data_IF_674319673575
#
_entry.id   IF_674319673575
#
_cell.length_a   1.000
_cell.length_b   1.000
_cell.length_c   1.000
_cell.angle_alpha   90.00
_cell.angle_beta   90.00
_cell.angle_gamma   90.00
#
_symmetry.space_group_name_H-M   'P 1'
#
loop_
_entity.id
_entity.type
_entity.pdbx_description
1 polymer ?
#
# COMPACT_ATOMS: atom_id res chain seq x y z
N UNK A 1 0.34 1.42 18.76
CA UNK A 1 1.10 -0.08 17.47
C UNK A 1 2.36 0.72 17.38
N UNK A 2 3.23 -0.79 17.04
CA UNK A 2 4.31 -0.51 16.44
C UNK A 2 4.56 -1.15 15.28
N UNK A 3 5.41 -0.75 13.84
CA UNK A 3 5.80 -1.66 13.20
C UNK A 3 7.29 -1.43 12.83
N UNK A 4 7.99 -2.27 12.86
CA UNK A 4 9.28 -2.66 12.94
C UNK A 4 9.61 -3.03 11.46
N UNK A 5 10.66 -1.80 11.26
CA UNK A 5 11.29 -1.71 9.64
C UNK A 5 12.66 -2.60 9.47
N UNK A 6 13.24 -2.80 8.52
CA UNK A 6 14.68 -2.81 8.11
C UNK A 6 15.88 -1.70 9.11
N UNK A 7 15.18 -0.74 8.79
CA UNK A 7 15.77 0.17 10.11
C UNK A 7 14.67 0.99 10.03
N UNK A 8 14.60 1.24 11.84
CA UNK A 8 14.06 2.12 12.29
C UNK A 8 11.97 1.49 12.65
N UNK A 9 11.53 2.52 13.30
CA UNK A 9 10.36 1.77 14.01
C UNK A 9 9.11 3.01 13.53
N UNK A 10 8.09 2.76 12.96
CA UNK A 10 6.87 3.72 13.23
C UNK A 10 6.10 3.31 13.60
N UNK A 11 5.73 4.40 15.25
CA UNK A 11 5.07 4.44 16.04
C UNK A 11 3.53 4.80 15.75
N UNK A 12 2.61 4.45 15.83
CA UNK A 12 1.49 4.83 15.15
C UNK A 12 0.49 5.50 16.24
N UNK A 13 0.34 6.66 15.95
CA UNK A 13 -0.49 7.71 17.07
C UNK A 13 -1.99 7.73 16.52
N UNK A 14 -2.62 9.15 16.85
CA UNK A 14 -4.15 8.77 16.62
C UNK A 14 -3.90 9.03 15.09
N UNK A 15 -3.56 9.94 14.26
CA UNK A 15 -3.75 10.27 13.05
C UNK A 15 -3.01 9.18 12.21
N UNK A 16 -3.59 8.96 11.08
CA UNK A 16 -2.92 7.77 9.67
C UNK A 16 -2.07 8.54 9.07
N UNK A 17 -0.81 7.49 9.12
CA UNK A 17 0.15 7.82 8.31
C UNK A 17 -0.15 7.87 6.48
N UNK A 18 0.33 8.34 6.00
CA UNK A 18 0.42 8.45 4.56
C UNK A 18 1.46 7.92 3.87
N UNK A 19 1.17 6.72 2.85
CA UNK A 19 1.76 5.77 2.20
C UNK A 19 1.95 6.77 0.62
N UNK A 20 2.18 7.34 0.17
CA UNK A 20 2.59 7.49 -1.26
C UNK A 20 2.97 6.77 -2.44
N UNK A 21 1.81 6.51 -3.53
CA UNK A 21 1.89 5.56 -4.77
C UNK A 21 3.03 6.16 -5.41
N UNK A 22 3.86 5.65 -6.08
CA UNK A 22 4.81 6.16 -6.61
C UNK A 22 5.16 4.82 -8.22
N UNK A 23 4.28 4.75 -8.88
CA UNK A 23 4.23 3.99 -10.19
C UNK A 23 5.37 4.22 -10.76
N UNK A 24 6.26 3.39 -11.44
CA UNK A 24 7.24 3.36 -12.13
C UNK A 24 7.07 2.22 -13.69
N UNK A 25 5.79 2.86 -14.32
CA UNK A 25 5.21 2.47 -15.78
C UNK A 25 5.45 2.79 -16.83
N UNK A 26 5.52 2.47 -18.43
CA UNK A 26 5.84 3.08 -19.04
C UNK A 26 5.01 4.32 -18.96
N UNK A 27 3.63 4.10 -19.10
CA UNK A 27 2.44 5.63 -19.01
C UNK A 27 2.51 6.22 -18.18
N UNK A 28 3.43 6.16 -17.31
CA UNK A 28 3.35 7.33 -16.18
C UNK A 28 4.91 8.02 -16.52
N UNK A 29 6.13 7.61 -17.28
CA UNK A 29 7.04 7.92 -17.47
C UNK A 29 7.45 8.07 -19.00
N UNK A 30 7.26 9.56 -19.64
CA UNK A 30 7.44 9.36 -21.07
C UNK A 30 9.18 8.87 -21.54
N UNK A 31 8.58 8.06 -22.88
CA UNK A 31 9.88 7.23 -23.59
C UNK A 31 11.46 7.58 -23.71
N UNK A 32 11.57 8.96 -23.12
CA UNK A 32 12.60 9.38 -24.13
C UNK A 32 14.18 9.05 -22.98
N UNK A 33 14.86 8.87 -21.85
CA UNK A 33 15.89 8.78 -21.07
C UNK A 33 15.28 7.99 -20.10
N UNK A 34 16.56 6.75 -19.57
CA UNK A 34 15.67 6.21 -18.34
C UNK A 34 16.47 7.70 -17.01
N UNK A 35 17.82 8.86 -17.19
CA UNK A 35 17.72 9.39 -16.72
C UNK A 35 16.88 10.76 -16.25
N UNK A 36 15.88 10.87 -17.23
CA UNK A 36 14.77 11.81 -16.56
C UNK A 36 13.99 11.37 -16.38
N UNK A 37 13.96 9.86 -16.02
CA UNK A 37 12.72 9.31 -15.22
C UNK A 37 13.32 8.83 -14.07
N UNK A 38 14.36 8.71 -13.65
CA UNK A 38 14.86 8.65 -12.66
C UNK A 38 15.09 10.52 -11.39
N UNK A 39 14.91 11.06 -12.39
CA UNK A 39 15.14 12.83 -12.00
C UNK A 39 13.57 13.08 -11.66
N UNK A 40 12.71 12.57 -12.15
CA UNK A 40 11.06 12.41 -11.98
C UNK A 40 10.88 12.08 -10.91
N UNK A 41 11.09 10.97 -11.08
CA UNK A 41 10.43 9.79 -9.92
C UNK A 41 11.10 10.49 -8.03
N UNK A 42 12.26 11.61 -8.24
CA UNK A 42 13.06 11.93 -7.04
C UNK A 42 12.15 13.05 -6.66
N UNK A 43 11.87 13.89 -7.76
CA UNK A 43 11.19 15.02 -7.71
C UNK A 43 9.65 14.82 -7.26
N UNK A 44 8.95 13.98 -7.70
CA UNK A 44 7.63 13.66 -7.19
C UNK A 44 8.01 13.11 -5.63
N UNK A 45 8.88 11.89 -5.26
CA UNK A 45 8.85 12.02 -3.80
C UNK A 45 8.99 12.63 -2.95
N UNK A 46 10.07 13.78 -3.41
CA UNK A 46 10.52 15.35 -2.40
C UNK A 46 9.37 15.82 -2.25
N UNK A 47 8.20 16.16 -3.34
CA UNK A 47 7.04 17.03 -3.15
C UNK A 47 5.83 15.69 -2.19
N UNK A 48 5.90 14.90 -2.39
CA UNK A 48 5.24 13.74 -1.39
C UNK A 48 5.28 14.08 -0.03
N UNK A 49 6.55 14.04 -0.11
CA UNK A 49 7.58 14.13 1.69
C UNK A 49 6.77 14.99 1.85
N UNK A 50 6.83 16.59 1.32
CA UNK A 50 6.81 18.03 1.44
C UNK A 50 4.99 17.95 1.56
N UNK A 51 4.11 17.20 0.86
CA UNK A 51 2.94 17.25 1.05
C UNK A 51 2.49 16.12 2.35
N UNK A 52 3.79 15.91 3.16
CA UNK A 52 3.10 14.89 4.33
C UNK A 52 2.86 13.51 4.50
N UNK A 53 3.73 12.85 3.14
CA UNK A 53 3.93 11.18 2.46
C UNK A 53 4.59 11.03 4.01
N UNK A 54 4.86 9.72 4.44
CA UNK A 54 5.72 9.15 5.47
C UNK A 54 6.68 8.04 4.73
N UNK A 55 5.64 7.08 4.44
CA UNK A 55 6.28 6.04 3.31
C UNK A 55 5.99 6.06 1.53
N UNK A 56 6.94 5.81 0.93
CA UNK A 56 6.77 6.19 -0.63
C UNK A 56 7.00 4.70 -1.13
N UNK A 57 5.65 4.21 -1.95
CA UNK A 57 5.60 2.87 -2.44
C UNK A 57 5.87 2.95 -3.67
N UNK A 58 6.87 1.96 -3.71
CA UNK A 58 7.46 2.12 -5.28
C UNK A 58 6.93 0.69 -6.29
N UNK A 59 6.07 0.72 -6.76
CA UNK A 59 5.91 -0.07 -8.18
C UNK A 59 6.10 -0.03 -9.28
N UNK A 60 7.07 -0.87 -9.78
CA UNK A 60 7.33 -1.68 -10.88
C UNK A 60 6.96 -1.85 -12.62
N UNK A 61 5.21 -3.03 -11.81
CA UNK A 61 4.64 -3.65 -12.16
C UNK A 61 2.88 -3.34 -11.87
N UNK A 62 2.05 -2.91 -13.08
CA UNK A 62 0.91 -2.65 -12.57
C UNK A 62 0.36 -3.89 -12.03
N UNK A 63 -0.38 -3.61 -10.84
CA UNK A 63 -1.41 -4.71 -10.20
C UNK A 63 -3.04 -4.58 -10.80
N UNK A 64 -3.28 -3.38 -11.42
CA UNK A 64 -4.31 -2.90 -11.59
C UNK A 64 -5.09 -4.48 -12.54
N UNK A 65 -6.69 -4.67 -12.23
CA UNK A 65 -7.54 -5.60 -12.90
C UNK A 65 -7.19 -5.63 -14.71
N UNK A 66 -7.05 -6.68 -14.75
CA UNK A 66 -6.44 -7.49 -16.45
C UNK A 66 -5.21 -6.90 -16.62
N UNK A 67 -4.39 -6.50 -15.67
CA UNK A 67 -2.89 -6.04 -16.42
C UNK A 67 -2.25 -6.98 -17.05
N UNK A 68 -1.06 -7.27 -17.58
CA UNK A 68 -0.58 -8.28 -17.90
C UNK A 68 0.58 -8.07 -17.17
N UNK A 69 1.27 -9.23 -16.60
CA UNK A 69 2.40 -9.97 -16.13
C UNK A 69 3.44 -8.97 -16.75
N UNK A 70 4.69 -7.92 -15.94
CA UNK A 70 6.13 -8.08 -17.20
C UNK A 70 7.33 -8.92 -16.60
N UNK A 71 8.48 -9.37 -17.34
CA UNK A 71 9.32 -10.47 -17.01
C UNK A 71 9.77 -9.43 -15.55
N UNK A 72 10.63 -10.58 -14.74
CA UNK A 72 11.42 -9.96 -13.28
C UNK A 72 12.24 -9.02 -13.65
N UNK A 73 12.89 -9.38 -14.51
CA UNK A 73 14.13 -8.49 -14.90
C UNK A 73 14.13 -7.07 -15.45
N UNK A 74 12.62 -6.73 -16.42
CA UNK A 74 12.25 -5.73 -16.18
C UNK A 74 11.51 -4.96 -15.01
N UNK A 75 11.16 -5.73 -14.45
CA UNK A 75 10.61 -4.77 -12.97
C UNK A 75 11.84 -4.46 -12.02
N UNK A 76 13.16 -5.40 -11.90
CA UNK A 76 14.09 -4.79 -11.42
C UNK A 76 14.56 -3.98 -12.06
N UNK A 77 14.98 -3.68 -13.10
CA UNK A 77 15.43 -2.87 -14.22
C UNK A 77 14.90 -1.25 -14.18
N UNK A 78 13.41 -1.04 -14.14
CA UNK A 78 12.29 -0.32 -13.31
C UNK A 78 12.59 0.58 -11.85
N UNK A 79 13.04 -0.35 -11.00
CA UNK A 79 12.65 -0.08 -9.52
C UNK A 79 13.84 0.10 -8.82
N UNK A 80 14.74 -0.88 -8.88
CA UNK A 80 16.07 -0.63 -8.57
C UNK A 80 16.56 0.53 -8.69
N UNK A 81 17.12 1.30 -9.94
CA UNK A 81 17.71 2.47 -9.75
C UNK A 81 17.16 3.53 -9.08
N UNK A 82 15.75 3.45 -9.13
CA UNK A 82 14.62 4.57 -8.80
C UNK A 82 15.06 4.79 -7.02
N UNK A 83 15.12 3.50 -6.45
CA UNK A 83 15.38 3.10 -5.11
C UNK A 83 16.37 4.03 -4.51
N UNK A 84 17.87 3.61 -5.29
CA UNK A 84 18.91 3.64 -5.30
C UNK A 84 19.08 5.13 -4.88
N UNK A 85 18.61 5.88 -6.22
CA UNK A 85 17.81 7.75 -6.55
C UNK A 85 17.53 8.25 -5.44
N UNK A 86 16.48 7.42 -5.10
CA UNK A 86 15.49 8.60 -3.79
C UNK A 86 16.51 7.91 -2.58
N UNK A 87 16.79 7.24 -2.28
CA UNK A 87 17.62 6.55 -0.87
C UNK A 87 18.65 8.05 -0.24
N UNK A 88 19.10 8.03 -1.64
CA UNK A 88 20.53 8.97 -1.45
C UNK A 88 19.48 10.50 -1.30
N UNK A 89 18.55 10.67 -1.30
CA UNK A 89 18.03 12.40 -1.55
C UNK A 89 16.49 12.33 -0.29
N UNK A 90 16.19 11.43 0.42
CA UNK A 90 15.07 11.60 1.36
C UNK A 90 15.94 11.45 2.91
N UNK A 91 15.07 12.37 3.67
CA UNK A 91 15.56 12.29 5.07
C UNK A 91 15.52 10.72 6.01
N UNK A 92 16.06 10.98 6.66
CA UNK A 92 16.33 9.28 7.59
C UNK A 92 14.85 8.59 8.48
N UNK A 93 13.94 9.52 8.03
CA UNK A 93 12.53 9.26 9.30
C UNK A 93 11.88 9.42 7.75
N UNK A 94 12.04 9.32 6.77
CA UNK A 94 11.31 9.16 5.53
C UNK A 94 11.11 7.30 5.10
N UNK A 95 10.56 6.79 4.92
CA UNK A 95 10.71 5.15 4.30
C UNK A 95 10.30 4.61 2.83
N UNK A 96 10.96 3.59 2.42
CA UNK A 96 10.73 3.09 1.21
C UNK A 96 9.99 2.04 1.70
N UNK A 97 9.07 1.91 0.59
CA UNK A 97 8.46 0.57 0.65
C UNK A 97 8.48 -0.14 -0.97
N UNK A 98 8.91 -1.29 -1.37
CA UNK A 98 8.68 -1.60 -2.85
C UNK A 98 7.36 -2.89 -2.71
N UNK A 99 6.36 -1.96 -3.46
CA UNK A 99 5.19 -3.00 -4.11
C UNK A 99 5.71 -3.99 -4.99
N UNK A 100 5.53 -5.22 -4.31
CA UNK A 100 6.10 -6.57 -5.57
C UNK A 100 5.63 -7.64 -4.61
N UNK A 101 5.78 -8.52 -5.20
CA UNK A 101 5.12 -10.25 -4.79
C UNK A 101 5.95 -11.23 -5.23
N UNK A 102 7.21 -10.40 -5.84
CA UNK A 102 8.21 -11.56 -6.18
C UNK A 102 9.86 -11.43 -5.08
N UNK A 103 10.13 -11.95 -4.69
CA UNK A 103 11.56 -12.28 -3.70
C UNK A 103 12.61 -11.77 -3.98
N UNK A 104 12.80 -11.96 -5.49
CA UNK A 104 14.09 -11.48 -5.51
C UNK A 104 13.54 -10.47 -6.09
N UNK A 105 13.09 -9.37 -6.65
CA UNK A 105 12.73 -8.21 -6.61
C UNK A 105 12.67 -7.70 -5.31
N UNK A 106 12.19 -8.24 -4.11
CA UNK A 106 11.62 -7.56 -2.70
C UNK A 106 13.12 -7.62 -2.17
N UNK A 107 14.32 -8.68 -2.07
CA UNK A 107 15.66 -8.77 -1.85
C UNK A 107 16.64 -7.64 -2.94
N UNK A 108 16.75 -7.39 -3.52
CA UNK A 108 17.51 -6.37 -4.48
C UNK A 108 17.09 -4.86 -3.59
N UNK A 109 15.04 -4.68 -3.79
CA UNK A 109 14.80 -3.71 -3.17
C UNK A 109 15.90 -3.24 -1.83
N UNK A 110 15.53 -4.30 -1.03
CA UNK A 110 15.85 -4.51 0.50
C UNK A 110 17.41 -3.63 0.15
N UNK A 111 18.35 -4.35 -0.58
CA UNK A 111 19.93 -3.99 -0.20
C UNK A 111 19.64 -2.54 -0.88
N UNK A 112 18.90 -1.94 -1.85
CA UNK A 112 18.95 -0.84 -2.56
C UNK A 112 18.87 0.38 -1.37
N UNK A 113 18.15 0.53 -0.62
CA UNK A 113 17.47 1.11 0.71
C UNK A 113 16.03 1.14 1.16
N UNK A 114 15.44 -0.01 0.47
CA UNK A 114 13.87 -0.33 0.33
C UNK A 114 13.69 -0.58 2.24
N UNK A 115 12.60 -0.40 2.98
CA UNK A 115 12.15 -0.97 4.37
C UNK A 115 10.92 -1.31 4.71
N UNK A 116 10.66 -1.86 3.58
CA UNK A 116 9.11 -2.36 3.67
C UNK A 116 8.87 -3.10 2.17
N UNK A 117 8.35 -4.34 2.26
CA UNK A 117 7.64 -5.15 1.34
C UNK A 117 6.51 -4.85 1.33
N UNK A 118 5.50 -4.54 0.27
CA UNK A 118 4.21 -4.69 0.14
C UNK A 118 3.52 -5.64 -0.64
N UNK A 119 3.26 -6.60 -0.29
CA UNK A 119 3.12 -7.90 -1.12
C UNK A 119 1.70 -7.99 -0.93
N UNK A 120 1.11 -7.76 -2.47
CA UNK A 120 -0.46 -7.48 -2.37
C UNK A 120 -0.91 -9.49 -3.11
N UNK A 121 0.01 -10.35 -2.59
CA UNK A 121 -0.24 -11.62 -2.75
C UNK A 121 0.03 -12.27 -1.52
N UNK A 122 -0.08 -11.21 -0.48
CA UNK A 122 0.11 -12.15 1.24
C UNK A 122 0.99 -13.04 1.06
N UNK A 123 2.10 -12.89 0.76
CA UNK A 123 3.35 -14.19 0.35
C UNK A 123 2.94 -15.18 -0.13
N UNK A 124 2.04 -15.02 -0.78
CA UNK A 124 1.13 -16.57 -1.43
C UNK A 124 1.96 -16.82 -2.75
N UNK A 125 2.27 -15.93 -3.45
CA UNK A 125 2.86 -15.90 -4.77
C UNK A 125 3.98 -16.50 -5.19
N UNK A 126 5.08 -15.75 -3.74
CA UNK A 126 6.46 -16.76 -4.04
C UNK A 126 6.86 -17.28 -2.82
N UNK A 127 6.99 -18.38 -2.43
CA UNK A 127 7.48 -18.98 -1.23
C UNK A 127 8.57 -18.38 -0.78
N UNK A 128 9.05 -18.07 -1.26
CA UNK A 128 10.79 -17.35 -0.78
C UNK A 128 10.59 -15.94 -0.12
N UNK A 129 9.65 -14.90 -0.59
CA UNK A 129 8.89 -14.19 0.23
C UNK A 129 9.21 -13.98 1.42
N UNK A 130 8.65 -15.01 2.08
CA UNK A 130 8.94 -15.02 3.54
C UNK A 130 10.20 -15.08 4.15
N UNK A 131 11.21 -15.84 3.84
CA UNK A 131 12.55 -16.22 3.82
C UNK A 131 13.15 -14.82 3.80
N UNK A 132 13.20 -13.42 2.35
CA UNK A 132 13.60 -12.71 2.22
C UNK A 132 13.15 -11.94 3.33
N UNK A 133 12.09 -11.46 3.89
CA UNK A 133 11.57 -10.72 4.68
C UNK A 133 12.23 -10.71 6.41
N UNK A 134 12.14 -12.11 6.49
CA UNK A 134 12.97 -12.94 7.59
C UNK A 134 14.48 -12.39 7.53
N UNK A 135 14.67 -12.64 6.72
CA UNK A 135 16.80 -12.44 6.81
C UNK A 135 16.65 -10.89 7.05
N UNK A 136 15.94 -10.00 5.81
CA UNK A 136 16.22 -8.69 6.33
C UNK A 136 15.80 -8.23 7.26
N UNK A 137 14.74 -8.53 8.20
CA UNK A 137 14.30 -7.97 9.37
C UNK A 137 13.31 -6.76 8.96
N UNK A 138 12.60 -6.43 7.86
CA UNK A 138 12.27 -5.42 6.81
C UNK A 138 10.35 -5.72 7.70
N UNK A 139 10.02 -4.89 7.54
CA UNK A 139 8.98 -4.34 7.48
C UNK A 139 8.12 -4.89 6.07
N UNK A 140 6.30 -5.45 6.47
CA UNK A 140 5.87 -6.16 5.72
C UNK A 140 4.38 -5.63 5.55
N UNK A 141 3.71 -5.53 4.72
CA UNK A 141 2.55 -5.52 4.26
C UNK A 141 1.60 -7.06 3.61
N UNK A 142 0.84 -7.34 4.52
CA UNK A 142 0.15 -8.58 4.08
C UNK A 142 -0.81 -8.69 3.69
N UNK A 143 -1.71 -8.25 1.99
CA UNK A 143 -2.41 -8.10 1.68
C UNK A 143 -3.45 -8.95 1.66
N UNK A 144 -4.52 -8.92 1.65
CA UNK A 144 -5.95 -10.20 1.31
C UNK A 144 -5.90 -10.06 -0.21
N UNK A 145 -5.93 -10.98 -1.41
CA UNK A 145 -6.03 -10.96 -2.63
C UNK A 145 -6.90 -12.29 -3.27
N UNK A 146 -7.87 -12.48 -3.60
CA UNK A 146 -8.42 -13.62 -3.74
C UNK A 146 -8.40 -13.85 -5.85
N UNK A 147 -7.59 -14.76 -6.28
CA UNK A 147 -7.08 -14.58 -7.68
C UNK A 147 -5.70 -14.07 -7.82
N UNK A 148 -5.51 -14.00 -9.21
CA UNK A 148 -4.24 -13.04 -9.18
C UNK A 148 -4.60 -11.68 -10.46
N UNK A 149 -3.94 -10.53 -10.16
CA UNK A 149 -4.43 -9.38 -11.25
C UNK A 149 -4.94 -9.48 -12.35
N UNK A 150 -4.30 -10.48 -12.82
CA UNK A 150 -5.18 -10.23 -14.22
C UNK A 150 -6.52 -11.12 -14.37
N UNK A 151 -6.60 -11.85 -13.35
CA UNK A 151 -7.84 -12.50 -13.22
C UNK A 151 -9.00 -12.48 -12.37
N UNK A 152 -8.53 -11.45 -11.09
CA UNK A 152 -9.35 -11.84 -9.94
C UNK A 152 -10.38 -11.06 -10.30
N UNK A 153 -10.79 -10.04 -11.23
CA UNK A 153 -12.18 -9.65 -11.45
C UNK A 153 -13.03 -10.58 -12.70
N UNK A 154 -12.71 -11.50 -12.87
CA UNK A 154 -13.22 -12.59 -13.01
C UNK A 154 -14.51 -12.95 -12.26
N UNK A 155 -15.33 -12.60 -11.72
CA UNK A 155 -16.50 -13.37 -11.13
C UNK A 155 -16.00 -13.45 -9.56
N UNK A 156 -15.76 -12.69 -8.92
CA UNK A 156 -15.15 -12.33 -7.95
C UNK A 156 -16.86 -12.61 -6.47
N UNK A 157 -16.57 -13.73 -5.80
CA UNK A 157 -17.90 -14.13 -4.91
C UNK A 157 -17.32 -14.33 -3.46
N UNK A 158 -17.83 -13.84 -2.71
CA UNK A 158 -18.10 -14.17 -1.33
C UNK A 158 -19.35 -14.73 -0.69
N UNK A 159 -19.71 -15.35 -0.06
CA UNK A 159 -21.38 -15.40 0.93
C UNK A 159 -20.97 -14.81 1.78
N UNK A 160 -20.10 -15.03 2.91
CA UNK A 160 -19.78 -13.12 3.85
C UNK A 160 -18.21 -13.07 3.61
N UNK A 161 -18.51 -11.87 3.31
CA UNK A 161 -17.18 -11.10 3.03
C UNK A 161 -15.86 -11.19 3.79
N UNK A 162 -17.23 -10.00 5.44
CA UNK A 162 -15.93 -10.03 6.63
C UNK A 162 -15.32 -11.35 6.75
N UNK A 163 -16.17 -12.43 6.92
CA UNK A 163 -15.58 -13.17 7.44
C UNK A 163 -14.53 -14.03 6.53
N UNK A 164 -15.35 -14.63 5.29
CA UNK A 164 -14.02 -15.11 4.17
C UNK A 164 -12.56 -14.28 4.42
N UNK A 165 -12.71 -12.93 4.32
CA UNK A 165 -11.86 -12.25 4.40
C UNK A 165 -10.65 -11.89 5.77
N UNK A 166 -11.13 -12.17 6.73
CA UNK A 166 -10.88 -12.74 7.68
C UNK A 166 -9.65 -13.77 7.84
N UNK A 167 -10.66 -15.13 7.77
CA UNK A 167 -9.91 -16.56 7.87
C UNK A 167 -9.01 -16.14 6.99
N UNK A 168 -8.79 -15.89 5.31
CA UNK A 168 -7.87 -15.65 4.24
C UNK A 168 -6.88 -14.91 4.78
N UNK A 169 -7.05 -13.75 5.73
CA UNK A 169 -5.83 -13.06 6.07
C UNK A 169 -4.95 -14.02 7.56
N UNK A 170 -6.09 -14.37 8.35
CA UNK A 170 -5.40 -14.99 9.48
C UNK A 170 -4.94 -15.95 8.62
N UNK A 171 -5.41 -16.98 7.96
CA UNK A 171 -3.82 -18.11 7.32
C UNK A 171 -2.85 -17.52 7.04
N UNK A 172 -2.66 -16.24 6.36
CA UNK A 172 -1.35 -15.54 5.63
C UNK A 172 -0.37 -14.86 6.78
N UNK A 173 -1.51 -14.56 8.09
CA UNK A 173 0.02 -14.03 9.55
C UNK A 173 0.57 -15.30 10.23
N UNK A 174 -0.33 -16.26 10.02
CA UNK A 174 -0.19 -17.27 11.21
C UNK A 174 0.89 -18.43 10.26
N UNK A 175 0.62 -18.07 9.05
CA UNK A 175 1.88 -18.58 7.83
C UNK A 175 3.45 -17.67 8.31
N UNK A 176 3.45 -16.21 8.23
CA UNK A 176 4.55 -15.28 8.50
C UNK A 176 4.79 -15.67 9.56
N UNK A 177 4.33 -15.84 10.37
CA UNK A 177 4.25 -15.85 12.34
C UNK A 177 5.09 -17.48 12.69
N UNK A 178 4.90 -18.25 11.43
CA UNK A 178 5.11 -19.58 11.91
C UNK A 178 6.42 -19.54 10.87
N UNK A 179 6.86 -18.81 10.24
CA UNK A 179 7.80 -19.16 8.99
C UNK A 179 8.84 -17.74 9.95
N UNK A 180 8.73 -17.30 11.53
CA UNK A 180 9.50 -16.41 11.93
C UNK A 180 9.73 -14.75 11.06
N UNK A 181 8.68 -14.57 10.71
CA UNK A 181 8.50 -12.68 10.74
C UNK A 181 8.29 -12.72 12.28
N UNK A 182 8.39 -11.86 12.76
CA UNK A 182 7.74 -11.48 14.02
C UNK A 182 6.26 -10.32 13.35
N UNK A 183 5.11 -10.46 14.91
CA UNK A 183 4.27 -9.87 15.19
C UNK A 183 3.93 -8.21 14.36
N UNK A 184 5.81 -7.34 14.88
CA UNK A 184 6.08 -6.04 15.22
C UNK A 184 6.17 -5.71 13.58
N UNK A 185 6.27 -7.20 13.10
CA UNK A 185 6.86 -6.92 11.13
C UNK A 185 5.93 -6.45 10.40
N UNK A 186 4.73 -6.86 10.74
CA UNK A 186 3.36 -7.05 9.98
C UNK A 186 2.84 -5.92 10.16
N UNK A 187 2.19 -5.46 9.14
CA UNK A 187 0.61 -4.54 8.30
C UNK A 187 0.03 -5.32 7.93
N UNK A 188 -1.21 -5.18 8.00
CA UNK A 188 -2.30 -6.72 7.08
C UNK A 188 -3.35 -4.85 6.14
N UNK A 189 -3.31 -5.88 5.42
CA UNK A 189 -4.68 -4.82 3.95
C UNK A 189 -5.61 -5.64 3.82
N UNK A 190 -6.84 -5.53 3.86
CA UNK A 190 -8.01 -6.17 3.52
C UNK A 190 -8.10 -6.44 2.32
N UNK A 191 -7.58 -5.37 1.30
CA UNK A 191 -7.25 -5.37 -0.31
C UNK A 191 -8.19 -4.99 -0.59
N UNK A 192 -9.03 -3.67 -0.85
CA UNK A 192 -10.04 -3.23 -1.69
C UNK A 192 -9.46 -3.31 -3.02
N UNK A 193 -10.89 -3.67 -3.97
CA UNK A 193 -10.55 -3.67 -5.27
C UNK A 193 -9.60 -4.63 -5.83
N UNK A 194 -8.98 -6.26 -4.96
CA UNK A 194 -8.39 -7.11 -5.43
C UNK A 194 -9.57 -8.06 -5.17
N UNK A 195 -9.92 -8.54 -6.55
CA UNK A 195 -11.02 -10.11 -6.16
C UNK A 195 -11.89 -9.73 -5.66
N UNK A 196 -12.87 -8.79 -5.32
CA UNK A 196 -14.07 -8.29 -4.42
C UNK A 196 -15.01 -6.96 -5.80
N UNK A 197 -16.25 -7.26 -5.93
CA UNK A 197 -17.03 -6.89 -6.35
C UNK A 197 -17.60 -5.55 -5.55
N UNK A 198 -18.14 -4.48 -6.05
CA UNK A 198 -18.43 -3.11 -5.87
C UNK A 198 -19.02 -3.37 -3.85
N UNK A 199 -19.69 -4.34 -4.03
CA UNK A 199 -20.78 -4.69 -2.58
C UNK A 199 -19.38 -5.16 -1.59
N UNK A 200 -18.82 -5.65 -1.94
CA UNK A 200 -17.51 -6.47 -0.97
C UNK A 200 -16.40 -5.67 -0.27
N UNK A 201 -16.11 -4.46 -1.35
CA UNK A 201 -15.55 -3.05 -1.03
C UNK A 201 -16.20 -2.40 0.02
N UNK A 202 -17.86 -2.12 -0.34
CA UNK A 202 -18.27 -1.36 0.44
C UNK A 202 -18.32 -2.08 2.02
N UNK A 203 -18.48 -3.48 2.07
CA UNK A 203 -18.87 -4.23 3.33
C UNK A 203 -17.45 -4.05 4.21
N UNK A 204 -16.26 -4.42 3.55
CA UNK A 204 -15.08 -3.98 3.92
C UNK A 204 -15.22 -2.54 4.32
N UNK A 205 -14.75 -1.84 4.12
CA UNK A 205 -15.40 -0.28 4.55
C UNK A 205 -16.31 -0.01 5.73
N UNK A 206 -17.56 -0.71 5.54
CA UNK A 206 -18.20 -0.28 6.57
C UNK A 206 -17.50 -1.27 7.93
N UNK A 207 -16.95 -2.66 7.63
CA UNK A 207 -17.08 -2.54 8.61
C UNK A 207 -15.74 -3.10 8.99
N UNK A 208 -14.69 -2.19 8.43
CA UNK A 208 -13.74 -2.38 9.05
C UNK A 208 -13.08 -2.10 10.54
N UNK A 209 -13.93 -2.13 11.17
CA UNK A 209 -13.64 -2.08 12.80
C UNK A 209 -13.23 -3.50 13.24
N UNK A 210 -13.72 -4.64 12.41
CA UNK A 210 -13.95 -5.96 12.61
C UNK A 210 -12.56 -6.53 12.54
N UNK A 211 -11.89 -6.26 12.04
CA UNK A 211 -9.84 -6.38 11.25
C UNK A 211 -9.23 -5.64 12.39
N UNK A 212 -9.89 -5.19 13.01
CA UNK A 212 -9.04 -4.46 14.69
C UNK A 212 -8.61 -5.53 15.61
N UNK A 213 -9.13 -7.09 15.51
CA UNK A 213 -9.64 -8.18 16.36
C UNK A 213 -7.83 -8.71 15.52
N UNK A 214 -7.44 -8.60 14.81
CA UNK A 214 -5.94 -8.81 14.53
C UNK A 214 -5.37 -8.29 15.48
N UNK A 215 -5.35 -7.17 16.12
CA UNK A 215 -4.40 -6.54 17.12
C UNK A 215 -2.92 -6.00 16.35
N UNK A 216 -3.05 -5.83 14.83
CA UNK A 216 -1.99 -5.45 13.97
C UNK A 216 -2.61 -4.02 13.46
N UNK A 217 -1.15 -3.10 13.20
CA UNK A 217 -1.63 -1.98 12.24
C UNK A 217 -2.50 -2.38 10.69
N UNK A 218 -3.50 -1.81 10.46
CA UNK A 218 -3.80 -1.38 9.20
C UNK A 218 -3.53 -0.69 7.65
N UNK A 219 -3.86 -1.11 7.04
CA UNK A 219 -3.64 -0.17 5.46
C UNK A 219 -4.74 -0.56 5.10
N UNK A 220 -4.79 0.31 4.36
CA UNK A 220 -6.17 0.85 3.37
C UNK A 220 -5.64 1.05 2.06
N UNK A 221 -5.63 0.90 0.87
CA UNK A 221 -5.37 1.37 -0.59
C UNK A 221 -6.69 1.70 -1.27
N UNK A 222 -7.28 2.56 -1.62
CA UNK A 222 -8.73 2.86 -1.68
C UNK A 222 -8.46 3.85 -2.80
N UNK A 223 -7.22 4.55 -3.10
CA UNK A 223 -7.24 5.67 -4.08
C UNK A 223 -7.60 5.53 -5.50
N UNK A 224 -8.89 6.23 -6.10
CA UNK A 224 -9.17 5.97 -7.42
C UNK A 224 -9.11 4.58 -7.63
N UNK A 225 -9.82 3.98 -6.70
CA UNK A 225 -9.90 2.88 -7.72
C UNK A 225 -11.59 2.55 -8.13
N UNK A 226 -11.84 1.56 -8.96
CA UNK A 226 -13.42 1.01 -9.97
C UNK A 226 -14.15 1.41 -9.27
N UNK A 227 -14.16 0.89 -7.97
CA UNK A 227 -15.56 0.98 -7.19
C UNK A 227 -16.01 2.33 -6.95
N UNK A 228 -15.07 2.93 -6.80
CA UNK A 228 -15.38 4.47 -6.08
C UNK A 228 -16.02 5.10 -7.66
N UNK A 229 -15.43 4.80 -9.16
CA UNK A 229 -16.11 5.10 -10.21
C UNK A 229 -17.52 4.20 -10.55
N UNK A 230 -17.79 3.12 -9.79
CA UNK A 230 -18.75 2.30 -9.71
C UNK A 230 -20.03 2.81 -8.88
N UNK A 231 -19.73 3.59 -8.14
CA UNK A 231 -20.54 4.11 -7.20
C UNK A 231 -21.15 5.91 -7.63
N UNK A 232 -20.16 6.83 -7.96
CA UNK A 232 -20.35 7.70 -8.57
C UNK A 232 -20.85 7.70 -10.14
N UNK A 233 -20.69 6.70 -10.49
CA UNK A 233 -20.63 6.97 -12.23
C UNK A 233 -19.43 7.52 -13.15
N UNK A 234 -18.13 7.77 -12.43
CA UNK A 234 -17.25 8.09 -12.75
C UNK A 234 -16.02 6.42 -13.65
N UNK A 235 -16.01 7.10 -15.13
CA UNK A 235 -15.31 6.02 -15.77
C UNK A 235 -13.72 6.52 -15.31
N UNK A 236 -13.41 7.59 -15.90
CA UNK A 236 -11.91 8.42 -15.55
C UNK A 236 -11.50 7.98 -14.36
N UNK A 237 -10.73 7.42 -13.74
CA UNK A 237 -9.44 7.37 -12.83
C UNK A 237 -9.42 8.61 -12.39
N UNK A 238 -9.16 9.92 -12.86
CA UNK A 238 -8.69 11.02 -12.56
C UNK A 238 -10.14 12.33 -11.39
N UNK A 239 -11.05 11.74 -12.42
CA UNK A 239 -12.09 12.05 -12.13
C UNK A 239 -12.82 11.21 -10.41
N UNK A 240 -12.12 10.77 -9.90
CA UNK A 240 -12.36 10.48 -8.26
C UNK A 240 -11.89 10.69 -7.38
N UNK A 241 -11.27 11.86 -7.58
CA UNK A 241 -10.49 12.40 -6.32
C UNK A 241 -11.37 12.90 -5.04
N UNK A 242 -11.97 13.23 -5.24
CA UNK A 242 -13.40 13.73 -4.08
C UNK A 242 -14.01 12.19 -3.84
N UNK A 243 -14.07 11.51 -4.31
CA UNK A 243 -14.83 10.09 -3.82
C UNK A 243 -13.62 8.99 -3.01
N UNK A 244 -12.23 9.90 -3.52
CA UNK A 244 -11.06 9.06 -2.59
C UNK A 244 -11.02 9.93 -1.15
N UNK A 245 -10.86 10.98 -1.71
CA UNK A 245 -11.06 12.41 0.02
C UNK A 245 -12.24 11.16 0.97
N UNK A 246 -13.64 11.50 0.70
CA UNK A 246 -14.22 11.05 1.52
C UNK A 246 -13.88 9.52 1.46
N UNK A 247 -13.72 8.68 1.13
CA UNK A 247 -13.51 7.54 1.53
C UNK A 247 -12.15 7.87 2.36
N UNK A 248 -11.10 8.64 2.20
CA UNK A 248 -9.82 8.88 3.53
C UNK A 248 -10.68 9.31 4.66
N UNK A 249 -11.29 10.16 4.64
CA UNK A 249 -12.21 11.04 5.79
C UNK A 249 -12.76 10.21 6.75
N UNK A 250 -13.85 9.06 6.09
CA UNK A 250 -14.57 7.69 7.01
C UNK A 250 -13.60 7.03 7.79
N UNK A 251 -12.49 6.47 6.60
CA UNK A 251 -11.42 5.82 7.42
C UNK A 251 -10.29 6.56 8.53
N UNK A 252 -10.13 7.95 8.56
CA UNK A 252 -9.64 8.58 9.38
C UNK A 252 -10.30 8.63 10.22
N UNK A 253 -11.63 8.80 10.44
CA UNK A 253 -12.32 8.54 11.57
C UNK A 253 -12.47 7.08 11.94
N UNK A 254 -12.32 6.08 11.52
CA UNK A 254 -12.67 4.72 12.18
C UNK A 254 -11.15 4.48 12.59
N UNK A 255 -10.08 5.64 12.50
CA UNK A 255 -8.67 5.18 13.31
C UNK A 255 -7.80 4.03 12.48
N UNK A 256 -7.90 3.89 11.14
CA UNK A 256 -6.98 3.21 10.69
C UNK A 256 -5.71 4.16 10.28
N UNK A 257 -4.62 3.46 10.45
CA UNK A 257 -3.15 2.99 10.73
C UNK A 257 -2.65 3.81 9.65
N UNK A 258 -2.69 3.58 8.37
CA UNK A 258 -2.11 4.08 7.21
C UNK A 258 -3.32 4.41 6.19
N UNK A 259 -2.85 4.97 4.75
CA UNK A 259 -4.09 5.12 3.70
C UNK A 259 -2.50 5.64 2.99
N UNK A 260 -3.08 4.91 2.32
CA UNK A 260 -2.06 4.02 0.51
C UNK A 260 -2.78 5.04 -0.67
N UNK A 261 -2.12 6.40 -0.92
CA UNK A 261 -3.34 7.27 -1.52
C UNK A 261 -1.97 7.89 -2.85
N UNK A 262 -2.79 7.75 -4.23
CA UNK A 262 -2.00 9.19 -5.08
C UNK A 262 -1.96 10.41 -5.07
N UNK A 263 -2.99 10.70 -3.79
CA UNK A 263 -3.28 12.43 -3.85
C UNK A 263 -2.74 12.68 -1.92
N UNK A 264 -1.40 12.90 -2.19
CA UNK A 264 -1.01 12.81 -1.11
C UNK A 264 -1.52 13.96 -0.19
N UNK A 265 -0.87 14.96 -0.94
CA UNK A 265 -1.82 16.52 -0.30
C UNK A 265 -3.20 16.45 0.16
N UNK A 266 -4.13 16.21 -0.87
CA UNK A 266 -5.68 16.11 -0.29
C UNK A 266 -5.92 15.22 0.67
N UNK A 267 -5.24 14.39 0.76
CA UNK A 267 -5.39 12.88 1.77
C UNK A 267 -4.71 13.35 2.86
N UNK A 268 -3.58 14.28 3.39
CA UNK A 268 -2.95 14.93 4.24
C UNK A 268 -4.02 16.16 4.68
N UNK A 269 -4.40 17.22 3.97
CA UNK A 269 -5.41 17.80 4.34
C UNK A 269 -6.70 17.18 4.86
N UNK A 270 -7.11 16.34 4.33
CA UNK A 270 -8.58 15.41 5.03
C UNK A 270 -8.01 15.18 6.15
N UNK A 271 -7.12 14.46 6.34
CA UNK A 271 -6.65 13.95 7.89
C UNK A 271 -6.36 15.28 9.17
N UNK A 272 -5.87 15.89 8.75
CA UNK A 272 -5.82 17.39 9.34
C UNK A 272 -7.07 17.81 10.10
N UNK A 273 -7.78 17.56 8.82
CA UNK A 273 -8.45 18.52 9.24
C UNK A 273 -9.53 17.48 10.29
N UNK A 274 -9.93 16.51 9.64
CA UNK A 274 -10.85 15.90 10.70
C UNK A 274 -10.20 15.90 12.41
N UNK A 275 -8.93 15.39 12.08
CA UNK A 275 -8.11 15.43 13.64
C UNK A 275 -8.60 16.74 14.42
N UNK A 276 -8.62 17.81 13.34
CA UNK A 276 -8.90 19.16 14.36
C UNK A 276 -10.20 19.07 14.85
N UNK A 277 -11.29 18.53 14.02
CA UNK A 277 -12.46 18.21 14.25
C UNK A 277 -12.60 17.72 15.93
N UNK A 278 -11.92 16.41 16.09
CA UNK A 278 -11.89 15.68 16.70
C UNK A 278 -11.19 16.43 18.45
N UNK A 279 -10.22 17.10 18.19
CA UNK A 279 -9.50 17.91 19.00
C UNK A 279 -9.20 18.90 18.71
N UNK A 280 -10.74 20.10 19.10
CA UNK A 280 -10.62 21.49 18.67
C UNK A 280 -9.54 22.06 19.99
N UNK A 281 -9.77 21.67 20.95
CA UNK A 281 -8.77 22.17 22.16
C UNK A 281 -7.02 22.70 21.74
N UNK A 282 -6.72 21.64 20.81
CA UNK A 282 -5.85 22.27 19.87
C UNK A 282 -5.27 23.26 19.50
N UNK A 283 -6.36 23.97 19.06
CA UNK A 283 -6.65 25.03 18.23
C UNK A 283 -7.46 26.39 18.97
N UNK A 284 -7.37 26.25 20.78
CA UNK A 284 -7.77 27.66 21.73
C UNK A 284 -6.29 28.15 21.71
#
# INVERSE_FOLDING_TARGET
MIWKLKEGTIEFEDKPIIMGILNITPDSFYKDSRVMNIKEAVNRTIKFIQEGAKIIDIGGQSTRPFSDEIPEEEEIKRVIPIIKAIKSEIPKDIYISIDTYRSNVAKLALESGANIVNDISGLMFDKNMVKVIKDYNCGVVIMHIRGKPKNMQENPYYEDTIKEVKEELNLRIEYALNNGIKKEQIVIDPGIGFGKRVYDNLVILKYIDEFFDFELPILIGHSRKSFIGKVLNLENPEDRLIGSVVVSSYLTLKGINIIRTHDVKETKQTIDMIYAILNPENYL
#
